data_IF_324678137167
#
_entry.id   IF_324678137167
#
_cell.length_a   1.000
_cell.length_b   1.000
_cell.length_c   1.000
_cell.angle_alpha   90.00
_cell.angle_beta   90.00
_cell.angle_gamma   90.00
#
_symmetry.space_group_name_H-M   'P 1'
#
loop_
_entity.id
_entity.type
_entity.pdbx_description
1 polymer ?
#
# COMPACT_ATOMS: atom_id res chain seq x y z
N UNK A 1 25.46 21.41 -31.53
CA UNK A 1 25.01 21.70 -30.01
C UNK A 1 23.69 21.70 -29.57
N UNK A 2 22.64 21.21 -30.61
CA UNK A 2 21.07 20.52 -30.07
C UNK A 2 20.99 19.68 -30.04
N UNK A 3 22.09 18.70 -30.27
CA UNK A 3 21.53 17.28 -29.80
C UNK A 3 21.80 16.71 -28.18
N UNK A 4 23.01 17.97 -28.07
CA UNK A 4 23.75 17.84 -26.84
C UNK A 4 22.41 18.00 -25.59
N UNK A 5 21.93 19.24 -25.57
CA UNK A 5 20.75 19.77 -25.24
C UNK A 5 19.39 19.03 -24.11
N UNK A 6 19.18 18.20 -25.49
CA UNK A 6 18.22 17.06 -25.62
C UNK A 6 18.72 16.67 -24.96
N UNK A 7 19.24 15.83 -24.73
CA UNK A 7 20.29 14.25 -23.86
C UNK A 7 20.37 14.47 -22.77
N UNK A 8 20.86 16.11 -21.94
CA UNK A 8 20.86 16.21 -20.59
C UNK A 8 19.49 16.72 -20.09
N UNK A 9 17.95 17.10 -21.03
CA UNK A 9 17.20 17.37 -20.48
C UNK A 9 15.97 15.85 -20.50
N UNK A 10 16.32 14.56 -21.15
CA UNK A 10 15.84 13.69 -21.04
C UNK A 10 16.59 13.06 -19.68
N UNK A 11 17.82 12.68 -19.69
CA UNK A 11 18.40 12.16 -18.46
C UNK A 11 18.33 12.87 -17.08
N UNK A 12 17.46 13.93 -16.88
CA UNK A 12 16.94 14.54 -15.91
C UNK A 12 15.49 14.10 -15.76
N UNK A 13 14.65 14.28 -16.48
CA UNK A 13 13.49 13.85 -16.52
C UNK A 13 13.36 12.25 -15.98
N UNK A 14 13.95 11.66 -16.48
CA UNK A 14 13.71 9.78 -16.12
C UNK A 14 14.86 9.73 -14.86
N UNK A 15 15.25 10.94 -14.61
CA UNK A 15 15.61 10.42 -12.87
C UNK A 15 15.29 11.04 -12.09
N UNK A 16 13.90 11.70 -12.07
CA UNK A 16 12.79 12.96 -11.32
C UNK A 16 11.60 12.23 -11.76
N UNK A 17 11.23 10.60 -12.97
CA UNK A 17 10.26 10.13 -13.07
C UNK A 17 10.59 8.69 -12.20
N UNK A 18 11.70 8.27 -12.08
CA UNK A 18 12.39 7.04 -11.08
C UNK A 18 11.98 7.54 -9.93
N UNK A 19 12.29 8.47 -9.48
CA UNK A 19 12.36 9.13 -7.95
C UNK A 19 10.89 9.33 -7.57
N UNK A 20 9.90 9.62 -8.12
CA UNK A 20 8.47 10.11 -8.03
C UNK A 20 8.11 8.47 -8.16
N UNK A 21 7.89 7.54 -8.54
CA UNK A 21 7.25 6.78 -8.43
C UNK A 21 7.65 5.79 -6.98
N UNK A 22 9.16 5.34 -7.01
CA UNK A 22 9.78 5.19 -5.65
C UNK A 22 8.85 6.06 -4.28
N UNK A 23 8.53 7.02 -4.32
CA UNK A 23 7.83 7.71 -3.36
C UNK A 23 6.29 7.22 -3.37
N UNK A 24 6.19 7.60 -4.80
CA UNK A 24 4.46 6.68 -4.67
C UNK A 24 4.14 5.13 -4.75
N UNK A 25 5.04 4.72 -4.66
CA UNK A 25 5.43 3.22 -3.62
C UNK A 25 5.10 3.33 -3.15
N UNK A 26 5.51 4.40 -1.29
CA UNK A 26 5.70 3.99 -0.66
C UNK A 26 4.60 4.24 -0.12
N UNK A 27 3.55 5.59 -0.33
CA UNK A 27 2.87 5.93 -0.55
C UNK A 27 1.40 5.29 0.17
N UNK A 28 1.52 4.47 -1.55
CA UNK A 28 0.77 3.21 -1.70
C UNK A 28 0.89 2.07 -1.11
N UNK A 29 2.28 1.54 -0.41
CA UNK A 29 2.22 0.70 0.43
C UNK A 29 1.60 1.00 1.46
N UNK A 30 2.17 2.28 2.28
CA UNK A 30 1.42 2.74 3.59
C UNK A 30 -0.15 2.54 3.51
N UNK A 31 -0.83 2.97 2.30
CA UNK A 31 -2.27 2.67 2.61
C UNK A 31 -2.65 1.32 2.74
N UNK A 32 -2.34 0.49 1.65
CA UNK A 32 -2.49 -0.86 2.06
C UNK A 32 -2.05 -1.38 3.27
N UNK A 33 -1.03 -1.47 4.04
CA UNK A 33 -0.66 -2.03 5.51
C UNK A 33 -1.79 -1.55 6.24
N UNK A 34 -2.06 0.24 6.34
CA UNK A 34 -2.96 0.60 7.22
C UNK A 34 -4.78 -0.34 7.19
N UNK A 35 -4.60 -0.43 5.21
CA UNK A 35 -6.29 -1.03 5.69
C UNK A 35 -6.13 -2.32 5.89
N UNK A 36 -4.90 -3.34 5.90
CA UNK A 36 -4.61 -4.71 6.47
C UNK A 36 -5.18 -4.85 8.10
N UNK A 37 -3.89 -3.26 8.80
CA UNK A 37 -4.33 -2.73 10.33
C UNK A 37 -5.61 -3.44 10.82
N UNK A 38 -6.36 -2.24 9.88
CA UNK A 38 -7.71 -2.44 10.57
C UNK A 38 -8.68 -3.52 10.14
N UNK A 39 -8.29 -4.38 8.84
CA UNK A 39 -8.76 -5.81 8.85
C UNK A 39 -8.25 -6.67 9.72
N UNK A 40 -7.24 -6.96 10.18
CA UNK A 40 -6.42 -7.65 11.00
C UNK A 40 -7.31 -7.26 12.39
N UNK A 41 -7.24 -6.09 13.06
CA UNK A 41 -8.17 -5.60 14.34
C UNK A 41 -9.48 -6.04 14.35
N UNK A 42 -10.28 -6.00 13.04
CA UNK A 42 -11.41 -5.90 12.99
C UNK A 42 -12.12 -7.52 13.01
N UNK A 43 -11.04 -8.03 12.25
CA UNK A 43 -11.51 -9.50 12.20
C UNK A 43 -11.16 -9.93 13.85
N UNK A 44 -9.95 -10.03 14.29
CA UNK A 44 -10.03 -10.62 15.07
C UNK A 44 -10.83 -10.99 16.55
N UNK A 45 -11.13 -9.19 16.31
CA UNK A 45 -12.50 -9.24 17.35
C UNK A 45 -13.68 -10.04 16.96
N UNK A 46 -14.03 -10.51 16.06
CA UNK A 46 -14.98 -11.79 15.39
C UNK A 46 -14.82 -12.95 15.65
N UNK A 47 -13.51 -13.89 15.19
CA UNK A 47 -12.93 -14.98 15.02
C UNK A 47 -12.89 -15.30 16.87
N UNK A 48 -14.12 -16.79 16.97
CA UNK A 48 -14.31 -17.33 17.93
C UNK A 48 -13.04 -18.13 18.82
N UNK A 49 -12.37 -18.98 17.68
CA UNK A 49 -11.20 -19.79 18.25
C UNK A 49 -10.08 -18.60 18.67
N UNK A 50 -9.42 -18.93 19.52
CA UNK A 50 -8.37 -18.11 20.70
C UNK A 50 -6.89 -18.37 19.91
N UNK A 51 -6.48 -19.48 19.30
CA UNK A 51 -5.67 -19.44 18.18
C UNK A 51 -5.89 -19.04 16.74
N UNK A 52 -7.01 -18.62 16.88
CA UNK A 52 -7.26 -17.85 15.33
C UNK A 52 -7.03 -16.54 15.82
N UNK A 53 -7.91 -15.97 17.26
CA UNK A 53 -7.69 -14.71 17.40
C UNK A 53 -6.37 -13.90 17.83
N UNK A 54 -5.30 -15.13 18.35
CA UNK A 54 -3.67 -14.78 18.65
C UNK A 54 -3.06 -14.71 17.17
N UNK A 55 -3.39 -15.45 16.14
CA UNK A 55 -2.88 -15.15 15.20
C UNK A 55 -2.91 -14.22 14.15
N UNK A 56 -4.46 -13.15 14.27
CA UNK A 56 -5.08 -12.09 13.82
C UNK A 56 -4.17 -10.93 14.31
N UNK A 57 -4.41 -10.93 15.99
CA UNK A 57 -3.44 -10.41 16.83
C UNK A 57 -1.98 -10.02 16.64
N UNK A 58 -1.31 -11.01 16.25
CA UNK A 58 0.18 -11.18 15.39
C UNK A 58 0.28 -10.37 14.26
N UNK A 59 -0.83 -10.55 13.19
CA UNK A 59 -0.81 -9.65 12.05
C UNK A 59 -1.07 -8.46 11.88
N UNK A 60 -1.79 -8.34 13.08
CA UNK A 60 -1.76 -6.91 13.42
C UNK A 60 -0.58 -6.34 13.31
N UNK A 61 0.11 -6.83 14.23
CA UNK A 61 1.40 -6.56 15.14
C UNK A 61 2.54 -6.11 14.09
N UNK A 62 2.54 -7.20 13.49
CA UNK A 62 3.24 -7.18 11.70
C UNK A 62 3.02 -6.20 11.27
N UNK A 63 1.81 -5.50 10.76
CA UNK A 63 1.44 -4.58 10.06
C UNK A 63 1.97 -2.97 10.38
N UNK A 64 1.60 -3.14 12.20
CA UNK A 64 2.32 -1.67 12.78
C UNK A 64 3.52 -1.60 12.47
N UNK A 65 4.57 -2.78 12.37
CA UNK A 65 5.99 -2.74 12.35
C UNK A 65 6.39 -2.44 11.14
N UNK A 66 5.18 -2.66 9.95
CA UNK A 66 5.79 -2.88 8.36
C UNK A 66 5.60 -1.24 8.23
N UNK A 67 4.02 -0.75 8.90
CA UNK A 67 3.84 1.19 8.91
C UNK A 67 4.95 1.92 9.03
N UNK A 68 5.53 1.62 10.77
CA UNK A 68 6.46 2.54 11.14
C UNK A 68 7.86 2.23 9.69
N UNK A 69 8.19 1.06 9.62
CA UNK A 69 9.25 0.70 9.12
C UNK A 69 9.03 1.88 7.53
N UNK A 70 7.95 1.68 7.02
CA UNK A 70 7.45 2.50 5.61
C UNK A 70 7.55 3.76 6.22
N UNK A 71 6.81 4.37 7.05
CA UNK A 71 7.19 5.80 7.15
C UNK A 71 8.58 6.57 7.77
N UNK A 72 9.63 5.58 8.33
CA UNK A 72 10.90 5.91 8.49
C UNK A 72 11.62 5.83 6.91
N UNK A 73 11.26 4.71 5.99
CA UNK A 73 11.80 5.36 4.74
C UNK A 73 10.85 6.56 3.81
N UNK A 74 9.98 6.89 4.42
CA UNK A 74 9.09 8.12 3.62
C UNK A 74 10.27 9.41 4.27
N UNK A 75 10.18 9.11 5.49
CA UNK A 75 11.29 10.27 5.65
C UNK A 75 12.52 10.33 5.25
N UNK A 76 13.10 9.59 4.69
CA UNK A 76 14.50 9.52 4.52
C UNK A 76 14.04 9.96 2.91
N UNK A 77 13.07 9.65 2.12
CA UNK A 77 12.90 10.52 0.89
C UNK A 77 12.38 11.93 0.42
N UNK A 78 11.74 12.17 1.94
CA UNK A 78 11.34 13.58 1.96
C UNK A 78 11.94 14.80 1.11
N UNK A 79 13.27 14.89 0.89
CA UNK A 79 14.20 15.75 -0.40
C UNK A 79 13.15 15.45 -1.60
N UNK A 80 13.24 14.19 -1.82
CA UNK A 80 12.44 13.73 -3.16
C UNK A 80 10.44 14.28 -3.37
N UNK A 81 10.15 13.73 -2.20
CA UNK A 81 8.87 14.51 -2.30
C UNK A 81 8.28 15.59 -2.16
N UNK A 82 9.53 16.62 -1.69
CA UNK A 82 9.64 18.44 -2.05
C UNK A 82 10.23 18.76 -3.41
N UNK A 83 10.67 17.73 -4.70
CA UNK A 83 10.73 18.15 -6.01
C UNK A 83 9.92 17.21 -6.34
N UNK A 84 8.74 16.86 -5.77
CA UNK A 84 7.40 16.32 -7.07
C UNK A 84 6.88 16.67 -7.77
N UNK A 85 7.20 16.71 -9.15
CA UNK A 85 6.46 17.63 -10.17
C UNK A 85 4.97 17.36 -10.41
N UNK A 86 4.40 15.87 -10.30
CA UNK A 86 2.95 15.27 -10.13
C UNK A 86 2.18 15.93 -9.45
N UNK A 87 1.08 16.71 -9.36
CA UNK A 87 0.18 17.40 -7.99
C UNK A 87 -0.39 15.91 -7.34
N UNK A 88 0.04 16.23 -5.87
CA UNK A 88 -0.18 15.03 -5.12
C UNK A 88 -1.89 14.57 -4.95
N UNK A 89 -2.91 15.42 -5.96
CA UNK A 89 -4.12 15.21 -5.90
C UNK A 89 -3.97 14.10 -7.20
N UNK A 90 -3.43 13.62 -8.03
CA UNK A 90 -3.38 12.80 -8.80
C UNK A 90 -3.09 10.80 -7.75
N UNK A 91 -2.35 11.59 -6.74
CA UNK A 91 -1.96 10.25 -6.42
C UNK A 91 -3.02 9.72 -5.25
N UNK A 92 -4.16 11.10 -4.83
CA UNK A 92 -5.05 10.59 -3.55
C UNK A 92 -5.76 10.20 -4.55
N UNK A 93 -5.92 10.63 -6.07
CA UNK A 93 -7.17 10.44 -7.07
C UNK A 93 -6.85 8.22 -6.83
N UNK A 94 -6.02 8.29 -7.41
CA UNK A 94 -5.36 6.84 -7.25
C UNK A 94 -5.54 5.89 -6.46
N UNK A 95 -5.32 6.28 -5.22
CA UNK A 95 -5.80 5.94 -3.84
C UNK A 95 -7.05 5.30 -3.90
N UNK A 96 -8.07 6.52 -4.15
CA UNK A 96 -9.43 6.50 -3.59
C UNK A 96 -9.95 5.49 -4.57
N UNK A 97 -9.69 5.55 -6.54
CA UNK A 97 -10.25 4.73 -6.77
C UNK A 97 -10.06 3.25 -7.23
N UNK A 98 -8.80 3.73 -7.28
CA UNK A 98 -8.00 1.61 -7.70
C UNK A 98 -7.69 1.17 -6.31
N UNK A 99 -7.48 1.55 -5.34
CA UNK A 99 -7.15 1.46 -3.86
C UNK A 99 -7.89 0.93 -2.95
N UNK A 100 -8.57 2.06 -2.37
CA UNK A 100 -9.57 1.97 -1.20
C UNK A 100 -10.30 1.24 -1.43
N UNK A 101 -10.59 -0.41 -0.73
CA UNK A 101 -11.33 -1.29 -0.48
C UNK A 101 -11.47 -2.09 -1.61
N UNK A 102 -10.12 -2.24 -2.15
CA UNK A 102 -9.63 -3.46 -3.49
C UNK A 102 -8.35 -4.55 -3.14
N UNK A 103 -8.28 -4.22 -2.03
CA UNK A 103 -6.94 -4.83 -1.42
C UNK A 103 -7.33 -5.95 -0.49
N UNK A 104 -7.60 -4.97 0.79
CA UNK A 104 -8.44 -4.94 2.17
C UNK A 104 -10.05 -4.97 1.71
N UNK A 105 -10.72 -5.33 2.46
CA UNK A 105 -11.88 -5.04 2.89
C UNK A 105 -12.17 -3.65 3.71
N UNK A 106 -12.79 -2.76 3.04
CA UNK A 106 -12.85 -1.11 4.42
C UNK A 106 -13.87 -0.43 3.90
N UNK A 107 -14.48 0.25 4.73
CA UNK A 107 -15.56 1.24 4.74
C UNK A 107 -16.81 0.34 5.01
N UNK A 108 -17.83 0.88 4.41
CA UNK A 108 -19.05 0.05 4.72
C UNK A 108 -19.12 -0.75 4.40
N UNK A 109 -18.23 -1.47 3.33
CA UNK A 109 -18.33 -3.00 2.50
C UNK A 109 -18.07 -4.01 3.70
N UNK A 110 -16.82 -3.22 4.81
CA UNK A 110 -16.44 -4.19 5.74
C UNK A 110 -17.03 -3.87 6.99
N UNK A 111 -18.26 -4.10 6.66
CA UNK A 111 -19.32 -4.61 7.91
C UNK A 111 -18.58 -5.47 8.80
N UNK A 112 -18.06 -5.47 9.81
CA UNK A 112 -18.24 -6.77 11.14
C UNK A 112 -19.30 -7.82 10.95
N UNK A 113 -20.37 -7.14 10.21
CA UNK A 113 -21.51 -7.95 10.04
C UNK A 113 -21.59 -8.90 9.02
N UNK A 114 -20.70 -8.91 7.70
CA UNK A 114 -20.30 -9.91 6.79
C UNK A 114 -19.60 -11.02 7.15
N UNK A 115 -18.78 -11.51 8.38
CA UNK A 115 -17.73 -12.30 8.55
C UNK A 115 -18.67 -12.98 9.87
N UNK A 116 -18.72 -14.08 9.20
CA UNK A 116 -19.80 -15.14 10.00
C UNK A 116 -19.30 -16.23 10.40
N UNK A 117 -18.17 -16.27 9.99
CA UNK A 117 -17.15 -17.84 10.54
C UNK A 117 -15.80 -17.58 10.78
N UNK A 118 -15.05 -17.93 11.47
CA UNK A 118 -13.54 -18.07 11.42
C UNK A 118 -13.30 -18.18 10.17
N UNK A 119 -13.67 -19.60 9.15
CA UNK A 119 -13.07 -19.87 8.05
C UNK A 119 -12.91 -19.10 7.24
N UNK A 120 -14.55 -17.82 7.04
CA UNK A 120 -14.37 -16.57 6.54
C UNK A 120 -13.15 -15.63 6.75
N UNK A 121 -13.69 -15.18 7.58
CA UNK A 121 -12.25 -14.48 8.08
C UNK A 121 -10.71 -14.65 7.88
N UNK A 122 -10.59 -16.37 7.46
CA UNK A 122 -9.09 -16.52 7.08
C UNK A 122 -8.83 -16.03 5.95
N UNK A 123 -9.80 -16.92 4.81
CA UNK A 123 -10.30 -16.65 3.71
C UNK A 123 -9.88 -15.23 3.49
N UNK A 124 -10.59 -14.21 3.88
CA UNK A 124 -10.48 -13.02 3.58
C UNK A 124 -9.05 -12.56 3.32
N UNK A 125 -8.85 -12.66 4.68
CA UNK A 125 -7.39 -12.36 4.62
C UNK A 125 -6.16 -12.78 3.80
N UNK A 126 -6.31 -14.41 3.10
CA UNK A 126 -5.50 -14.72 2.41
C UNK A 126 -5.81 -14.07 1.20
N UNK A 127 -6.81 -13.87 0.15
CA UNK A 127 -7.32 -13.43 -0.60
C UNK A 127 -6.64 -12.10 -0.73
N UNK A 128 -7.02 -10.73 0.27
CA UNK A 128 -6.44 -9.52 0.70
C UNK A 128 -4.95 -9.38 0.65
N UNK A 129 -4.05 -10.50 1.46
CA UNK A 129 -2.64 -10.77 0.91
C UNK A 129 -2.53 -11.02 -0.86
N UNK A 130 -2.92 -11.86 -1.27
CA UNK A 130 -2.46 -11.94 -2.71
C UNK A 130 -2.83 -10.68 -3.48
N UNK A 131 -3.93 -10.03 -3.32
CA UNK A 131 -4.40 -8.82 -3.75
C UNK A 131 -2.92 -7.71 -3.56
N UNK A 132 -2.34 -7.72 -2.49
CA UNK A 132 -1.25 -6.67 -2.14
C UNK A 132 -0.36 -6.97 -2.44
N UNK A 133 0.34 -8.68 -2.99
CA UNK A 133 1.27 -9.08 -3.30
C UNK A 133 1.24 -8.54 -4.95
N UNK A 134 0.08 -9.18 -4.97
CA UNK A 134 -0.17 -9.03 -6.83
C UNK A 134 0.14 -7.20 -7.67
N UNK A 135 -0.74 -6.40 -6.18
CA UNK A 135 -0.51 -5.10 -6.83
C UNK A 135 0.70 -4.57 -6.58
N UNK A 136 1.81 -4.60 -5.12
CA UNK A 136 3.18 -4.41 -5.34
C UNK A 136 3.78 -5.03 -6.62
N UNK A 137 3.88 -5.95 -6.65
CA UNK A 137 4.56 -6.33 -7.66
C UNK A 137 4.16 -5.78 -9.63
N UNK A 138 2.85 -5.25 -9.64
CA UNK A 138 2.73 -4.94 -10.75
C UNK A 138 3.31 -3.56 -10.80
N UNK A 139 3.58 -2.90 -9.72
CA UNK A 139 4.27 -1.42 -9.39
C UNK A 139 5.37 -1.67 -9.91
N UNK A 140 6.37 -2.89 -9.31
CA UNK A 140 7.55 -3.03 -9.45
C UNK A 140 7.72 -2.80 -11.04
N UNK A 141 7.16 -3.86 -11.68
CA UNK A 141 7.41 -4.32 -13.19
C UNK A 141 7.08 -3.03 -13.90
N UNK A 142 6.61 -2.10 -13.74
CA UNK A 142 6.50 -0.76 -14.50
C UNK A 142 7.79 -0.23 -13.62
N UNK A 143 8.53 0.24 -12.31
CA UNK A 143 9.12 0.64 -12.05
C UNK A 143 10.45 0.25 -13.22
N UNK A 144 10.66 -1.19 -13.48
CA UNK A 144 11.59 -1.48 -14.69
C UNK A 144 11.68 -1.09 -15.88
N UNK A 145 10.43 -0.44 -16.92
CA UNK A 145 10.32 -0.03 -17.44
C UNK A 145 10.81 1.04 -17.41
#
# INVERSE_FOLDING_TARGET
MEKRKSEISEVKTDAVRTSFQCVDAIEISLCIEKEGLLFYESAGKKVQDPQIRNMFSRLAGEEREHIQTLQEKARFLQPAIVSRTRPKEYLQHFIGEELKGKIFPAGKDFSAQNIHSDKQALELGIESEKRSIEMLQGLLEKERK
#
